data_IF_266468824626
#
_entry.id   IF_266468824626
#
_cell.length_a   1.000
_cell.length_b   1.000
_cell.length_c   1.000
_cell.angle_alpha   90.00
_cell.angle_beta   90.00
_cell.angle_gamma   90.00
#
_symmetry.space_group_name_H-M   'P 1'
#
loop_
_entity.id
_entity.type
_entity.pdbx_description
1 polymer ?
#
# COMPACT_ATOMS: atom_id res chain seq x y z
N UNK A 1 7.76 5.98 -4.42
CA UNK A 1 9.26 4.79 -4.59
C UNK A 1 9.75 4.81 -3.01
N UNK A 2 9.83 3.87 -2.25
CA UNK A 2 10.87 3.60 -1.48
C UNK A 2 11.95 2.68 -1.85
N UNK A 3 12.73 2.82 -1.31
CA UNK A 3 14.39 2.05 -1.44
C UNK A 3 13.81 0.52 -0.37
N UNK A 4 14.33 -0.31 -1.04
CA UNK A 4 14.01 -1.63 -0.50
C UNK A 4 15.13 -1.78 0.83
N UNK A 5 16.61 -1.35 0.48
CA UNK A 5 17.39 -1.11 1.77
C UNK A 5 17.52 -0.68 2.55
N UNK A 6 16.70 0.85 2.56
CA UNK A 6 17.14 1.64 3.43
C UNK A 6 15.82 2.23 4.04
N UNK A 7 15.82 2.56 5.45
CA UNK A 7 14.60 2.84 6.41
C UNK A 7 14.01 4.13 6.00
N UNK A 8 15.35 5.04 5.88
CA UNK A 8 15.28 6.68 5.31
C UNK A 8 16.20 6.89 4.21
N UNK A 9 14.95 7.87 3.68
CA UNK A 9 15.44 8.71 2.51
C UNK A 9 17.21 9.31 2.96
N UNK A 10 17.85 9.37 3.87
CA UNK A 10 18.99 9.93 4.54
C UNK A 10 20.08 9.27 3.95
N UNK A 11 19.45 7.57 3.71
CA UNK A 11 20.41 6.44 3.62
C UNK A 11 20.60 6.28 2.46
N UNK A 12 19.83 7.01 1.72
CA UNK A 12 20.44 7.30 0.27
C UNK A 12 20.93 8.38 -0.42
N UNK A 13 21.90 8.56 0.17
CA UNK A 13 23.26 10.49 0.16
C UNK A 13 23.94 9.55 1.08
N UNK A 14 25.09 9.46 0.03
CA UNK A 14 26.79 9.21 0.44
C UNK A 14 26.75 9.71 2.21
N UNK A 15 27.34 9.19 2.69
CA UNK A 15 27.70 9.71 4.47
C UNK A 15 28.69 10.50 4.17
N UNK A 16 29.99 10.45 3.80
CA UNK A 16 31.16 11.38 3.46
C UNK A 16 31.18 12.53 2.72
N UNK A 17 29.68 12.28 1.95
CA UNK A 17 29.15 13.74 1.09
C UNK A 17 28.49 14.57 2.69
N UNK A 18 28.13 14.01 3.52
CA UNK A 18 27.24 15.33 3.87
C UNK A 18 28.15 16.35 4.67
N UNK A 19 27.93 17.24 3.96
CA UNK A 19 28.03 18.91 4.18
C UNK A 19 26.82 19.52 4.70
N UNK A 20 26.35 20.37 4.82
CA UNK A 20 25.09 21.31 4.90
C UNK A 20 24.28 21.24 4.42
N UNK A 21 24.74 20.77 3.01
CA UNK A 21 23.92 20.73 1.80
C UNK A 21 24.47 19.41 0.99
N UNK A 22 23.76 18.38 1.03
CA UNK A 22 24.24 17.13 0.12
C UNK A 22 23.11 16.84 -0.64
N UNK A 23 23.34 15.81 -1.41
CA UNK A 23 22.37 15.69 -2.71
C UNK A 23 22.87 14.03 -3.22
N UNK A 24 21.95 13.66 -4.16
CA UNK A 24 21.94 12.49 -4.44
C UNK A 24 20.68 12.91 -5.76
N UNK A 25 20.72 12.57 -6.65
CA UNK A 25 19.95 12.06 -8.12
C UNK A 25 20.45 11.00 -8.57
N UNK A 26 18.92 10.18 -8.72
CA UNK A 26 18.77 9.16 -10.02
C UNK A 26 17.79 9.19 -11.08
N UNK A 27 18.23 9.40 -12.20
CA UNK A 27 17.62 9.68 -13.64
C UNK A 27 17.90 8.39 -13.98
N UNK A 28 16.96 8.39 -14.70
CA UNK A 28 16.26 7.09 -15.99
C UNK A 28 15.14 7.72 -17.17
N UNK A 29 15.85 6.79 -18.81
CA UNK A 29 14.74 7.03 -19.11
C UNK A 29 14.02 5.98 -19.50
N UNK A 30 13.02 5.91 -19.77
CA UNK A 30 11.83 4.97 -20.10
C UNK A 30 11.72 5.20 -21.68
N UNK A 31 11.65 4.17 -22.30
CA UNK A 31 11.27 4.36 -23.48
C UNK A 31 10.46 2.98 -23.75
N UNK A 32 8.90 3.70 -24.07
CA UNK A 32 7.56 2.71 -24.62
C UNK A 32 7.52 3.05 -26.18
N UNK A 33 7.42 2.13 -26.86
CA UNK A 33 7.49 2.31 -28.49
C UNK A 33 7.78 3.75 -29.29
N UNK A 34 7.40 4.56 -30.14
CA UNK A 34 8.27 5.54 -30.35
C UNK A 34 8.15 6.82 -29.00
N UNK A 35 7.82 6.79 -27.62
CA UNK A 35 7.62 8.03 -26.57
C UNK A 35 8.86 7.55 -25.83
N UNK A 36 9.36 8.86 -25.91
CA UNK A 36 10.45 8.28 -24.04
C UNK A 36 9.51 9.33 -22.94
N UNK A 37 10.33 8.62 -21.68
CA UNK A 37 9.59 9.64 -20.51
C UNK A 37 11.13 9.67 -19.78
N UNK A 38 11.70 10.87 -18.84
CA UNK A 38 12.63 11.26 -18.36
C UNK A 38 11.87 11.19 -16.91
N UNK A 39 12.56 10.28 -16.22
CA UNK A 39 12.43 10.27 -15.09
C UNK A 39 13.55 10.86 -14.03
N UNK A 40 13.29 11.71 -13.09
CA UNK A 40 14.35 11.98 -11.86
C UNK A 40 14.23 12.06 -10.92
N UNK A 41 14.61 11.78 -9.78
CA UNK A 41 14.33 11.94 -8.53
C UNK A 41 15.67 12.25 -7.76
N UNK A 42 15.56 13.33 -7.16
CA UNK A 42 16.59 13.99 -6.30
C UNK A 42 15.83 13.83 -4.87
N UNK A 43 17.29 13.52 -3.97
CA UNK A 43 17.01 13.60 -2.57
C UNK A 43 18.44 14.36 -2.03
N UNK A 44 17.58 15.26 -1.19
CA UNK A 44 18.56 17.02 -0.93
C UNK A 44 18.49 16.84 0.86
N UNK A 45 19.28 16.45 1.21
CA UNK A 45 20.09 16.58 3.19
C UNK A 45 20.42 17.48 3.12
N UNK A 46 19.64 18.28 4.58
CA UNK A 46 20.22 19.45 4.95
C UNK A 46 20.44 19.72 6.18
N UNK A 47 21.46 20.32 7.20
CA UNK A 47 21.12 20.40 8.37
C UNK A 47 20.37 20.82 8.80
N UNK A 48 20.05 20.56 10.06
CA UNK A 48 18.96 21.42 10.81
C UNK A 48 19.42 22.13 12.22
N UNK A 49 18.69 23.38 11.68
CA UNK A 49 19.26 24.87 12.84
C UNK A 49 19.05 24.20 13.77
N UNK A 50 18.09 24.17 14.37
CA UNK A 50 17.79 23.55 15.75
C UNK A 50 17.99 21.93 16.39
N UNK A 51 18.63 21.04 15.62
CA UNK A 51 19.28 19.95 16.15
C UNK A 51 20.13 19.08 15.55
N UNK A 52 21.42 18.26 15.93
CA UNK A 52 22.04 17.44 15.67
C UNK A 52 21.58 16.25 14.59
N UNK A 53 20.37 17.09 13.90
CA UNK A 53 19.83 16.26 13.28
C UNK A 53 20.08 16.99 11.63
N UNK A 54 19.72 15.70 10.09
CA UNK A 54 19.36 15.94 9.05
C UNK A 54 18.09 16.15 8.69
N UNK A 55 17.64 16.84 8.13
CA UNK A 55 15.82 16.86 6.80
C UNK A 55 16.47 16.21 5.82
N UNK A 56 15.78 15.33 5.44
CA UNK A 56 16.35 14.21 4.07
C UNK A 56 14.72 15.19 3.32
N UNK A 57 14.96 15.50 2.30
CA UNK A 57 13.79 16.30 1.20
C UNK A 57 13.69 15.20 0.10
N UNK A 58 12.73 14.84 -0.71
CA UNK A 58 12.81 13.85 -1.86
C UNK A 58 12.13 15.42 -3.00
N UNK A 59 12.32 15.49 -4.20
CA UNK A 59 12.29 16.05 -5.35
C UNK A 59 11.91 14.87 -6.59
N UNK A 60 10.83 15.07 -7.18
CA UNK A 60 10.37 14.50 -8.21
C UNK A 60 10.52 14.80 -9.56
N UNK A 61 10.78 14.72 -10.74
CA UNK A 61 10.49 15.60 -12.07
C UNK A 61 10.19 14.36 -13.08
N UNK A 62 8.96 14.09 -14.01
CA UNK A 62 8.96 13.68 -15.13
C UNK A 62 9.01 14.69 -16.64
N UNK A 63 9.65 14.68 -17.49
CA UNK A 63 10.05 15.22 -18.81
C UNK A 63 10.36 16.49 -17.85
N UNK A 64 11.08 16.92 -16.91
CA UNK A 64 11.77 17.98 -16.19
C UNK A 64 10.47 18.67 -15.41
N UNK A 65 8.96 18.04 -15.38
CA UNK A 65 7.94 18.67 -14.68
C UNK A 65 7.84 18.27 -13.31
N UNK A 66 7.64 18.99 -12.32
CA UNK A 66 8.05 18.36 -11.00
C UNK A 66 6.54 17.43 -10.82
N UNK A 67 6.63 16.64 -10.01
CA UNK A 67 5.33 15.56 -9.40
C UNK A 67 5.35 15.18 -8.45
N UNK A 68 4.29 14.61 -8.02
CA UNK A 68 4.37 13.81 -6.64
C UNK A 68 4.63 12.68 -6.69
N UNK A 69 5.26 11.94 -5.19
CA UNK A 69 5.42 10.29 -5.70
C UNK A 69 4.59 9.42 -6.27
N UNK A 70 2.99 9.73 -6.01
CA UNK A 70 2.02 9.14 -6.42
C UNK A 70 1.90 9.06 -8.07
N UNK A 71 2.43 10.41 -8.08
CA UNK A 71 2.25 10.06 -10.29
C UNK A 71 3.34 9.48 -11.16
N UNK A 72 4.15 8.86 -10.16
CA UNK A 72 5.20 8.09 -10.63
C UNK A 72 4.71 6.53 -10.63
N UNK A 73 3.81 6.50 -10.18
CA UNK A 73 3.09 5.05 -9.76
C UNK A 73 2.21 4.93 -11.31
N UNK A 74 2.41 3.47 -12.17
CA UNK A 74 1.85 3.31 -13.37
C UNK A 74 3.20 4.01 -14.62
N UNK A 75 4.08 5.00 -14.36
CA UNK A 75 4.84 5.26 -15.76
C UNK A 75 5.77 4.37 -15.94
N UNK A 76 6.52 3.86 -14.91
CA UNK A 76 7.14 2.81 -15.01
C UNK A 76 7.20 1.46 -14.25
N UNK A 77 6.73 0.21 -15.00
CA UNK A 77 6.11 -0.48 -14.03
C UNK A 77 7.18 -1.77 -13.87
N UNK A 78 8.15 -1.95 -12.59
CA UNK A 78 9.02 -2.98 -12.80
C UNK A 78 8.62 -3.88 -12.19
N UNK A 79 9.14 -5.60 -11.51
CA UNK A 79 8.77 -6.20 -10.80
C UNK A 79 10.31 -6.62 -10.18
N UNK A 80 10.86 -6.31 -8.93
CA UNK A 80 12.08 -6.54 -8.48
C UNK A 80 11.90 -7.98 -7.26
N UNK A 81 12.73 -8.68 -7.50
CA UNK A 81 12.70 -9.42 -6.52
C UNK A 81 14.00 -9.78 -5.67
N UNK A 82 13.77 -9.63 -4.29
CA UNK A 82 14.52 -9.73 -3.32
C UNK A 82 14.40 -10.43 -2.46
N UNK A 83 15.59 -11.21 -0.95
CA UNK A 83 14.87 -11.81 0.00
C UNK A 83 13.57 -11.35 0.57
N UNK A 84 13.50 -10.28 0.61
CA UNK A 84 12.72 -9.70 1.29
C UNK A 84 11.14 -10.31 1.32
N UNK A 85 11.25 -10.62 -0.60
CA UNK A 85 10.14 -10.91 -1.25
C UNK A 85 9.78 -12.59 -0.67
N UNK A 86 10.08 -13.22 0.03
CA UNK A 86 9.68 -14.70 0.98
C UNK A 86 8.84 -14.25 1.91
N UNK A 87 9.09 -13.13 2.66
CA UNK A 87 7.56 -12.37 3.28
C UNK A 87 6.19 -12.72 2.73
N UNK A 88 5.75 -13.09 1.60
CA UNK A 88 4.99 -12.86 0.83
C UNK A 88 4.53 -14.48 1.16
N UNK A 89 5.31 -15.54 1.16
CA UNK A 89 4.61 -16.70 1.59
C UNK A 89 4.95 -16.61 3.46
N UNK A 90 6.27 -16.31 4.45
CA UNK A 90 6.59 -16.44 5.82
C UNK A 90 5.75 -15.28 6.44
N UNK A 91 5.86 -14.11 5.84
CA UNK A 91 5.32 -12.60 6.65
C UNK A 91 3.70 -12.89 7.04
N UNK A 92 3.74 -11.78 7.32
CA UNK A 92 2.34 -11.69 7.62
C UNK A 92 1.50 -11.28 6.63
N UNK A 93 0.26 -11.85 7.01
CA UNK A 93 -0.98 -11.23 5.95
C UNK A 93 -1.31 -9.68 5.84
N UNK A 94 -0.38 -8.79 6.61
CA UNK A 94 -0.63 -7.40 6.16
C UNK A 94 0.34 -7.29 4.79
N UNK A 95 1.66 -8.20 4.72
CA UNK A 95 2.69 -8.49 3.67
C UNK A 95 2.51 -8.52 2.62
N UNK A 96 1.52 -9.45 2.66
CA UNK A 96 0.65 -9.84 1.31
C UNK A 96 -0.38 -9.03 0.59
N UNK A 97 -1.13 -8.34 1.97
CA UNK A 97 -2.01 -7.60 1.06
C UNK A 97 -1.45 -6.55 0.57
N UNK A 98 0.11 -5.78 0.95
CA UNK A 98 0.36 -4.68 0.46
C UNK A 98 1.06 -4.91 -0.47
N UNK A 99 1.56 -6.64 -1.10
CA UNK A 99 2.04 -7.30 -2.44
C UNK A 99 1.38 -6.78 -3.15
N UNK A 100 -0.36 -6.97 -2.88
CA UNK A 100 -1.23 -6.62 -3.67
C UNK A 100 -1.69 -5.69 -4.31
N UNK A 101 -1.63 -4.58 -3.04
CA UNK A 101 -2.14 -3.03 -3.09
C UNK A 101 -0.46 -2.58 -4.00
N UNK A 102 0.14 -2.73 -4.05
CA UNK A 102 1.36 -2.39 -4.86
C UNK A 102 0.75 -2.61 -6.34
N UNK A 103 1.20 -3.97 -6.58
CA UNK A 103 0.92 -4.30 -8.20
C UNK A 103 -0.26 -4.25 -8.81
N UNK A 104 -1.95 -4.18 -7.85
CA UNK A 104 -2.70 -3.33 -8.68
C UNK A 104 -2.40 -2.08 -8.78
N UNK A 105 -2.08 -1.47 -7.88
CA UNK A 105 -1.50 0.20 -7.98
C UNK A 105 -1.23 0.60 -9.10
N UNK A 106 0.00 -0.27 -9.99
CA UNK A 106 0.74 0.02 -11.18
C UNK A 106 -0.14 -0.35 -12.40
N UNK A 107 -1.42 -1.08 -12.29
CA UNK A 107 -2.01 -0.87 -13.44
C UNK A 107 -3.66 -0.21 -12.95
N UNK A 108 -3.82 0.48 -12.30
CA UNK A 108 -5.38 0.51 -11.78
C UNK A 108 -5.22 1.89 -11.03
N UNK A 109 -5.57 2.44 -11.90
CA UNK A 109 -4.81 4.40 -11.34
C UNK A 109 -5.99 4.40 -9.93
N UNK A 110 -7.60 4.02 -10.52
CA UNK A 110 -8.47 4.61 -9.56
C UNK A 110 -8.18 3.67 -8.10
N UNK A 111 -7.96 2.00 -7.73
CA UNK A 111 -7.46 1.67 -6.97
C UNK A 111 -6.63 2.34 -6.18
N UNK A 112 -5.62 3.21 -6.81
CA UNK A 112 -4.52 3.85 -5.90
C UNK A 112 -5.27 5.03 -5.53
N UNK A 113 -6.35 5.64 -5.96
CA UNK A 113 -6.93 6.58 -5.62
C UNK A 113 -7.91 5.97 -4.06
N UNK A 114 -8.70 4.86 -4.65
CA UNK A 114 -9.56 4.63 -3.39
C UNK A 114 -8.76 3.69 -2.36
N UNK A 115 -7.11 3.18 -2.32
CA UNK A 115 -6.49 2.91 -1.60
C UNK A 115 -6.24 4.27 -0.37
N UNK A 116 -5.85 5.25 -1.05
CA UNK A 116 -5.37 6.69 0.04
C UNK A 116 -6.39 7.12 0.55
N UNK A 117 -7.80 6.75 -0.22
CA UNK A 117 -9.15 7.65 1.03
C UNK A 117 -9.41 6.61 1.67
N UNK A 118 -9.39 5.27 1.29
CA UNK A 118 -9.38 3.87 2.68
C UNK A 118 -8.63 4.23 3.81
N UNK A 119 -7.26 4.52 3.77
CA UNK A 119 -5.68 4.67 4.49
C UNK A 119 -6.46 6.37 5.50
N UNK A 120 -6.92 7.45 4.96
CA UNK A 120 -7.24 8.96 5.99
C UNK A 120 -8.34 8.36 6.31
N UNK A 121 -9.74 7.52 6.20
CA UNK A 121 -10.77 7.67 6.44
C UNK A 121 -10.31 6.63 7.83
N UNK A 122 -9.76 5.24 7.59
CA UNK A 122 -9.11 4.93 8.32
C UNK A 122 -8.50 5.18 9.66
N UNK A 123 -7.54 6.35 9.66
CA UNK A 123 -7.05 7.28 10.24
C UNK A 123 -7.45 7.57 11.27
N UNK A 124 -9.05 8.67 10.78
CA UNK A 124 -10.09 9.35 11.51
C UNK A 124 -10.69 8.97 12.01
N UNK A 125 -11.24 7.46 11.61
CA UNK A 125 -12.01 6.02 11.90
C UNK A 125 -10.98 6.28 13.68
N UNK A 126 -9.83 6.04 13.56
CA UNK A 126 -9.03 5.27 14.39
C UNK A 126 -9.06 6.52 15.35
N UNK A 127 -9.09 7.65 15.31
CA UNK A 127 -8.37 8.88 15.96
C UNK A 127 -10.04 8.96 16.87
N UNK A 128 -10.88 8.98 16.08
CA UNK A 128 -12.49 8.76 16.91
C UNK A 128 -12.48 7.54 17.67
N UNK A 129 -12.00 6.36 17.29
CA UNK A 129 -12.52 5.61 18.41
C UNK A 129 -11.43 5.40 19.58
N UNK A 130 -10.43 6.10 19.44
CA UNK A 130 -9.33 6.09 21.10
C UNK A 130 -10.10 6.98 21.74
N UNK A 131 -10.74 8.36 21.13
CA UNK A 131 -11.20 9.16 21.84
C UNK A 131 -12.94 8.96 22.55
N UNK A 132 -13.62 7.91 21.92
CA UNK A 132 -14.78 7.53 22.42
C UNK A 132 -14.52 6.26 23.73
N UNK A 133 -12.85 5.93 23.69
CA UNK A 133 -12.72 5.12 25.07
C UNK A 133 -12.63 6.11 26.48
N UNK A 134 -12.70 7.67 26.16
CA UNK A 134 -12.79 8.52 26.97
C UNK A 134 -13.91 9.56 27.14
N UNK A 135 -14.15 9.64 26.20
CA UNK A 135 -15.29 10.87 25.57
C UNK A 135 -16.47 10.14 25.12
N UNK A 136 -18.02 10.82 25.40
CA UNK A 136 -19.06 9.98 24.52
C UNK A 136 -18.76 10.83 23.36
N UNK A 137 -18.60 10.23 22.42
CA UNK A 137 -18.82 10.62 21.30
C UNK A 137 -20.07 9.88 20.52
N UNK A 138 -20.41 10.97 19.54
CA UNK A 138 -22.02 10.49 18.94
C UNK A 138 -22.14 9.28 17.80
N UNK A 139 -22.84 8.32 18.28
CA UNK A 139 -22.88 7.14 16.95
C UNK A 139 -23.01 7.41 15.64
N UNK A 140 -23.78 8.50 15.70
CA UNK A 140 -24.06 9.35 14.10
C UNK A 140 -22.28 9.54 13.06
N UNK A 141 -21.36 9.92 14.28
CA UNK A 141 -20.31 10.31 13.71
C UNK A 141 -19.22 9.42 13.28
N UNK A 142 -19.01 7.91 14.06
CA UNK A 142 -18.56 6.87 13.82
C UNK A 142 -19.37 6.30 12.40
N UNK A 143 -20.94 6.02 12.24
CA UNK A 143 -21.60 5.43 11.45
C UNK A 143 -20.94 6.40 9.69
N UNK A 144 -20.73 7.50 9.72
CA UNK A 144 -20.52 8.50 8.92
C UNK A 144 -19.24 7.93 8.50
N UNK A 145 -18.21 7.21 9.19
CA UNK A 145 -16.68 7.20 8.89
C UNK A 145 -17.01 5.52 8.39
N UNK A 146 -17.89 4.66 9.19
CA UNK A 146 -18.21 3.64 8.61
C UNK A 146 -19.04 3.40 7.01
N UNK A 147 -19.69 4.30 6.47
CA UNK A 147 -20.01 4.36 5.54
C UNK A 147 -19.10 4.61 4.45
N UNK A 148 -18.34 5.55 4.78
CA UNK A 148 -17.17 6.00 3.48
C UNK A 148 -16.34 4.49 3.64
N UNK A 149 -15.85 3.87 4.96
CA UNK A 149 -14.93 2.79 4.53
C UNK A 149 -15.37 2.06 4.27
N UNK A 150 -16.42 1.65 4.41
CA UNK A 150 -17.29 0.58 3.85
C UNK A 150 -17.20 0.45 2.07
N UNK A 151 -17.94 1.64 1.73
CA UNK A 151 -17.62 2.18 0.37
C UNK A 151 -16.40 1.67 -0.49
N UNK A 152 -15.28 2.30 -0.20
CA UNK A 152 -13.69 1.76 -0.16
C UNK A 152 -13.39 0.80 -0.25
N UNK A 153 -13.72 0.21 1.01
CA UNK A 153 -13.04 -1.13 1.62
C UNK A 153 -13.69 -2.36 0.98
N UNK A 154 -14.94 -2.15 0.51
CA UNK A 154 -15.24 -3.23 -0.23
C UNK A 154 -15.06 -3.54 -2.01
N UNK A 155 -14.65 -1.99 -2.70
CA UNK A 155 -14.15 -1.97 -3.23
C UNK A 155 -12.42 -2.24 -3.54
N UNK A 156 -11.72 -2.01 -2.38
CA UNK A 156 -10.19 -2.54 -2.35
C UNK A 156 -10.28 -4.28 -2.52
N UNK A 157 -11.28 -4.92 -1.65
CA UNK A 157 -11.21 -6.25 -1.56
C UNK A 157 -11.53 -7.10 -2.45
N UNK A 158 -12.69 -6.61 -3.38
CA UNK A 158 -13.21 -7.07 -4.76
C UNK A 158 -12.01 -7.15 -5.41
N UNK A 159 -11.20 -5.97 -5.50
CA UNK A 159 -10.05 -5.76 -6.73
C UNK A 159 -8.92 -6.62 -6.72
N UNK A 160 -9.08 -6.94 -5.24
CA UNK A 160 -7.62 -8.27 -4.14
C UNK A 160 -8.21 -9.14 -4.81
N UNK A 161 -9.84 -9.39 -5.01
CA UNK A 161 -9.71 -11.23 -5.12
C UNK A 161 -9.73 -11.28 -6.65
N UNK A 162 -10.00 -10.56 -7.74
CA UNK A 162 -9.75 -10.40 -8.92
C UNK A 162 -8.54 -10.44 -9.39
N UNK A 163 -7.49 -9.71 -8.55
CA UNK A 163 -6.34 -10.19 -8.75
C UNK A 163 -5.71 -11.24 -8.28
N UNK A 164 -5.72 -11.60 -7.01
CA UNK A 164 -5.55 -13.24 -6.72
C UNK A 164 -6.00 -14.18 -7.66
N UNK A 165 -7.23 -14.21 -8.17
CA UNK A 165 -7.40 -14.78 -9.56
C UNK A 165 -6.70 -14.56 -10.36
N UNK A 166 -6.22 -13.97 -10.62
CA UNK A 166 -5.25 -13.72 -12.47
C UNK A 166 -3.81 -14.31 -12.04
N UNK A 167 -3.85 -14.10 -10.65
CA UNK A 167 -2.22 -14.43 -10.16
C UNK A 167 -2.12 -16.15 -10.18
N UNK A 168 -3.16 -16.48 -9.59
CA UNK A 168 -3.59 -18.19 -9.96
C UNK A 168 -3.43 -19.09 -11.38
N UNK A 169 -4.14 -17.99 -11.84
CA UNK A 169 -4.07 -18.32 -12.87
C UNK A 169 -2.91 -18.42 -14.16
N UNK A 170 -2.49 -17.69 -13.93
CA UNK A 170 -0.63 -17.05 -14.49
C UNK A 170 0.14 -18.26 -13.48
N UNK A 171 0.20 -18.15 -12.23
CA UNK A 171 1.40 -18.48 -11.93
C UNK A 171 1.45 -20.42 -11.70
N UNK A 172 -0.01 -21.09 -11.74
CA UNK A 172 -0.36 -22.25 -11.57
C UNK A 172 0.83 -22.97 -12.87
N UNK A 173 0.36 -22.82 -14.08
CA UNK A 173 1.12 -23.10 -15.20
C UNK A 173 3.19 -22.85 -14.82
N UNK A 174 2.96 -22.33 -14.36
CA UNK A 174 4.11 -21.93 -14.07
C UNK A 174 5.06 -22.71 -13.28
N UNK A 175 4.49 -22.95 -12.16
CA UNK A 175 4.73 -23.61 -10.91
C UNK A 175 4.83 -24.64 -10.95
N UNK A 176 3.56 -25.67 -11.76
CA UNK A 176 4.31 -27.56 -12.49
C UNK A 176 5.18 -27.56 -13.39
N UNK A 177 5.45 -26.52 -14.16
CA UNK A 177 6.47 -26.51 -15.10
C UNK A 177 8.10 -26.56 -14.35
N UNK A 178 7.73 -25.64 -13.00
CA UNK A 178 9.11 -26.13 -12.06
C UNK A 178 9.36 -26.70 -11.37
N UNK A 179 8.48 -27.48 -10.40
CA UNK A 179 8.11 -28.32 -10.04
C UNK A 179 8.07 -29.69 -10.58
N UNK A 180 8.31 -29.86 -11.30
CA UNK A 180 8.25 -31.18 -12.21
C UNK A 180 7.26 -32.41 -11.53
N UNK A 181 6.51 -31.76 -10.95
CA UNK A 181 5.44 -32.73 -10.11
C UNK A 181 3.68 -32.31 -10.27
N UNK A 182 3.35 -33.35 -10.46
CA UNK A 182 1.85 -32.75 -10.36
C UNK A 182 1.20 -32.30 -9.34
N UNK A 183 1.46 -30.99 -9.04
CA UNK A 183 1.26 -29.77 -7.49
C UNK A 183 0.47 -28.74 -8.00
N UNK A 184 -0.43 -28.88 -7.77
CA UNK A 184 -1.42 -27.58 -7.74
C UNK A 184 -1.36 -26.38 -6.88
N UNK A 185 -0.91 -25.32 -7.64
CA UNK A 185 -1.00 -24.01 -6.83
C UNK A 185 -2.26 -23.10 -6.98
N UNK A 186 -2.96 -22.95 -5.30
CA UNK A 186 -3.95 -22.30 -5.65
C UNK A 186 -3.70 -21.54 -4.78
N UNK A 187 -4.33 -20.15 -5.08
CA UNK A 187 -3.92 -19.07 -4.24
C UNK A 187 -5.33 -18.39 -3.57
N UNK A 188 -5.72 -18.18 -2.02
CA UNK A 188 -6.80 -18.25 -1.78
C UNK A 188 -6.98 -16.62 -1.12
N UNK A 189 -7.86 -15.68 -1.50
CA UNK A 189 -8.12 -14.20 -1.13
C UNK A 189 -9.47 -14.76 0.28
N UNK A 190 -8.79 -14.62 1.30
CA UNK A 190 -9.88 -15.06 2.57
C UNK A 190 -10.03 -13.72 3.61
N UNK A 191 -11.42 -13.29 3.33
CA UNK A 191 -11.76 -12.50 4.53
C UNK A 191 -12.33 -13.05 5.52
N UNK A 192 -11.94 -12.72 6.87
CA UNK A 192 -12.21 -13.12 8.17
C UNK A 192 -13.40 -12.24 8.58
N UNK A 193 -14.76 -12.34 9.10
CA UNK A 193 -15.56 -11.77 9.61
C UNK A 193 -15.50 -12.98 10.82
N UNK A 194 -16.63 -12.15 11.76
CA UNK A 194 -17.46 -13.14 13.26
C UNK A 194 -17.52 -13.93 12.85
N UNK A 195 -18.67 -14.26 12.09
CA UNK A 195 -19.14 -15.48 12.02
C UNK A 195 -18.90 -16.39 11.01
N UNK A 196 -17.94 -16.41 9.89
CA UNK A 196 -17.56 -16.79 8.98
C UNK A 196 -16.08 -16.15 8.25
N UNK A 197 -15.84 -17.18 7.46
CA UNK A 197 -14.47 -17.19 6.88
C UNK A 197 -14.64 -17.47 5.31
N UNK A 198 -14.62 -15.87 4.45
CA UNK A 198 -15.19 -16.13 3.35
C UNK A 198 -13.88 -16.49 2.26
N UNK A 199 -13.84 -17.25 1.85
CA UNK A 199 -12.83 -17.34 0.69
C UNK A 199 -13.24 -17.43 -0.77
N UNK A 200 -12.44 -16.11 -1.58
CA UNK A 200 -12.53 -15.65 -2.73
C UNK A 200 -14.33 -15.19 -3.02
N UNK A 201 -14.86 -14.53 -2.03
CA UNK A 201 -16.33 -13.97 -2.05
C UNK A 201 -16.06 -12.76 -2.09
N UNK A 202 -16.84 -12.15 -3.43
CA UNK A 202 -16.97 -10.44 -3.31
C UNK A 202 -17.85 -10.09 -2.22
N UNK A 203 -17.58 -9.06 -1.35
CA UNK A 203 -18.10 -8.41 -0.57
C UNK A 203 -19.24 -6.70 -1.04
N UNK A 204 -20.06 -7.04 -0.96
CA UNK A 204 -20.75 -5.44 -1.01
C UNK A 204 -20.48 -4.56 0.34
N UNK A 205 -20.70 -3.00 -0.29
CA UNK A 205 -20.57 -2.16 1.32
C UNK A 205 -21.59 -2.16 2.31
N UNK A 206 -22.32 -3.19 2.18
CA UNK A 206 -23.85 -3.01 3.12
C UNK A 206 -23.17 -4.56 3.99
N UNK A 207 -22.49 -5.87 3.24
CA UNK A 207 -22.01 -6.70 4.07
C UNK A 207 -20.51 -5.69 5.63
N UNK A 208 -20.16 -4.92 4.49
CA UNK A 208 -18.27 -4.48 4.70
C UNK A 208 -18.83 -3.46 5.92
N UNK A 209 -19.78 -2.61 5.89
CA UNK A 209 -20.47 -2.04 6.58
C UNK A 209 -21.16 -2.84 7.93
N UNK A 210 -21.80 -4.23 7.84
CA UNK A 210 -21.99 -4.79 8.86
C UNK A 210 -21.17 -5.68 9.30
N UNK A 211 -19.91 -5.69 8.81
CA UNK A 211 -18.93 -5.87 10.05
C UNK A 211 -18.00 -4.67 10.71
N UNK A 212 -17.92 -4.04 10.07
CA UNK A 212 -17.76 -3.00 10.83
C UNK A 212 -18.75 -2.87 12.26
N UNK A 213 -19.56 -2.90 12.25
CA UNK A 213 -20.65 -2.78 13.01
C UNK A 213 -20.28 -3.80 14.02
N UNK A 214 -20.09 -5.38 13.77
CA UNK A 214 -20.09 -5.98 14.42
C UNK A 214 -18.62 -6.09 15.55
N UNK A 215 -17.59 -5.48 14.80
CA UNK A 215 -16.03 -5.12 15.86
C UNK A 215 -16.38 -4.24 16.12
N UNK A 216 -17.51 -3.39 16.56
CA UNK A 216 -17.35 -1.47 17.16
C UNK A 216 -16.87 -1.72 18.42
N UNK A 217 -17.47 -3.01 18.92
CA UNK A 217 -17.17 -2.49 20.81
C UNK A 217 -15.60 -3.24 21.07
N UNK A 218 -14.92 -4.17 19.89
CA UNK A 218 -13.78 -4.85 20.13
C UNK A 218 -12.71 -3.56 19.46
N UNK A 219 -12.53 -2.83 18.19
CA UNK A 219 -12.13 -1.27 17.97
C UNK A 219 -12.27 -0.70 18.98
N UNK A 220 -13.42 -0.27 19.29
CA UNK A 220 -13.19 0.79 20.99
C UNK A 220 -12.31 0.46 21.60
N UNK A 221 -12.39 -0.95 22.37
CA UNK A 221 -11.34 -1.41 23.50
C UNK A 221 -9.75 -1.46 22.65
N UNK A 222 -9.73 -1.48 21.37
CA UNK A 222 -8.19 -1.44 20.48
C UNK A 222 -8.08 0.41 20.06
N UNK A 223 -9.06 1.13 20.41
CA UNK A 223 -8.93 2.43 19.52
C UNK A 223 -7.92 2.23 18.17
N UNK A 224 -8.54 0.79 17.30
CA UNK A 224 -7.94 0.96 15.88
C UNK A 224 -9.11 -0.13 15.35
N UNK A 225 -9.18 0.24 13.76
CA UNK A 225 -10.29 -0.75 13.41
C UNK A 225 -9.43 -2.02 13.10
N UNK A 226 -9.59 -2.86 13.43
CA UNK A 226 -9.87 -4.12 12.99
C UNK A 226 -10.14 -5.57 11.48
#
# INVERSE_FOLDING_TARGET
>A
AKSQRSITERDLIRKESISDISYSKISSVVKENNDSTKLEIHYQCTRSDNSDGFTAQKYIRVNNSPKKSSDLIGILNAVIFTVNDLDIIYGRPSDRRKYLDILISQVDKEYLKFLREYSKITTQRNHLLKLKRNQHISPAEIEFWDDKLSLYGSYLINKRIEMVKKLTEISEPIHRDMSGINETLDCIYQIKTQKESLKCKKIDQKTFKENLRQCLSRDIALGSTT
#
